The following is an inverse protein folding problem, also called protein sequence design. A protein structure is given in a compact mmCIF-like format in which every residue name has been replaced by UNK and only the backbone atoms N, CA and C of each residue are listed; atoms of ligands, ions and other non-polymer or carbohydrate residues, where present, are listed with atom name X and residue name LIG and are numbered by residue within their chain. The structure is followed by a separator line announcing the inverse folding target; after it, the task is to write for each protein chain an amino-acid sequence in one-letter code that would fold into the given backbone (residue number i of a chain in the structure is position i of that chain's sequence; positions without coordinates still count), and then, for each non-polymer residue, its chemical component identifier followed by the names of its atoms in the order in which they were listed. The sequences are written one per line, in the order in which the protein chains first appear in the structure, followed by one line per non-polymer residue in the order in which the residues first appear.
data_IF_894271703682
#
_entry.id   IF_894271703682
#
_cell.length_a   1.000
_cell.length_b   1.000
_cell.length_c   1.000
_cell.angle_alpha   90.00
_cell.angle_beta   90.00
_cell.angle_gamma   90.00
#
_symmetry.space_group_name_H-M   'P 1'
#
loop_
_entity.id
_entity.type
_entity.pdbx_description
1 polymer ?
#
# COMPACT_ATOMS: atom_id res chain seq x y z
N UNK A 1 -3.67 9.74 -29.97
CA UNK A 1 -1.89 10.94 -30.84
C UNK A 1 -1.11 9.11 -30.88
N UNK A 2 -0.66 9.63 -31.98
CA UNK A 2 0.71 8.17 -32.58
C UNK A 2 1.72 8.18 -31.91
N UNK A 3 2.26 7.09 -31.25
CA UNK A 3 3.25 6.71 -30.95
C UNK A 3 4.66 7.35 -30.93
N UNK A 4 5.13 6.96 -32.50
CA UNK A 4 5.69 7.36 -33.57
C UNK A 4 5.99 8.76 -34.21
N UNK A 5 4.74 9.68 -33.77
CA UNK A 5 4.42 10.81 -34.35
C UNK A 5 5.81 12.18 -34.45
N UNK A 6 5.84 12.81 -35.38
CA UNK A 6 7.13 13.86 -35.04
C UNK A 6 6.27 14.83 -34.05
N UNK A 7 7.09 15.01 -33.09
CA UNK A 7 6.76 16.21 -32.00
C UNK A 7 7.71 17.13 -31.76
N UNK A 8 6.91 18.43 -32.36
CA UNK A 8 7.78 19.47 -31.72
C UNK A 8 8.99 19.77 -30.26
N UNK A 9 9.39 20.20 -30.38
CA UNK A 9 10.69 20.34 -28.83
C UNK A 9 9.67 21.31 -28.19
N UNK A 10 9.34 22.06 -28.84
CA UNK A 10 8.41 23.40 -28.13
C UNK A 10 7.14 23.45 -28.09
N UNK A 11 6.49 24.03 -27.34
CA UNK A 11 5.03 24.17 -26.98
C UNK A 11 4.05 22.93 -27.16
N UNK A 12 4.45 21.78 -26.96
CA UNK A 12 3.87 20.48 -27.29
C UNK A 12 3.18 19.97 -26.10
N UNK A 13 1.96 19.58 -25.96
CA UNK A 13 1.37 19.37 -24.83
C UNK A 13 0.38 18.35 -25.07
N UNK A 14 0.04 17.50 -24.50
CA UNK A 14 -0.27 16.32 -24.24
C UNK A 14 -2.20 16.68 -24.55
N UNK A 15 -3.21 15.90 -25.53
CA UNK A 15 -4.14 16.19 -25.24
C UNK A 15 -5.15 15.71 -24.13
N UNK A 16 -6.18 16.91 -24.35
CA UNK A 16 -6.55 16.97 -22.56
C UNK A 16 -7.01 15.64 -22.18
N UNK A 17 -7.28 14.04 -22.82
CA UNK A 17 -7.67 13.45 -22.49
C UNK A 17 -6.40 12.31 -22.00
N UNK A 18 -5.65 12.54 -22.30
CA UNK A 18 -4.56 12.11 -22.00
C UNK A 18 -4.04 11.72 -20.50
N UNK A 19 -3.74 10.62 -19.90
CA UNK A 19 -3.35 10.17 -18.74
C UNK A 19 -1.81 9.48 -18.37
N UNK A 20 -1.57 9.26 -17.15
CA UNK A 20 -0.23 9.57 -17.07
C UNK A 20 -0.24 7.78 -16.11
N UNK A 21 0.66 6.67 -16.14
CA UNK A 21 0.58 5.50 -15.20
C UNK A 21 1.66 6.16 -14.31
N UNK A 22 1.69 5.95 -12.85
CA UNK A 22 2.27 6.19 -12.07
C UNK A 22 3.12 4.89 -11.76
N UNK A 23 4.12 4.68 -11.63
CA UNK A 23 5.12 3.44 -11.31
C UNK A 23 6.47 3.90 -11.07
N UNK A 24 7.42 3.07 -9.89
CA UNK A 24 8.61 3.89 -9.90
C UNK A 24 9.77 3.65 -11.09
N UNK A 25 10.67 4.69 -10.90
CA UNK A 25 11.12 5.09 -12.11
C UNK A 25 11.49 4.39 -13.15
N UNK A 26 12.11 3.20 -12.26
CA UNK A 26 13.39 1.82 -13.30
C UNK A 26 11.63 1.69 -14.35
N UNK A 27 10.78 1.25 -14.65
CA UNK A 27 9.60 0.66 -15.18
C UNK A 27 9.26 1.78 -16.18
N UNK A 28 10.13 3.23 -16.17
CA UNK A 28 9.31 4.08 -17.30
C UNK A 28 9.60 3.49 -18.56
N UNK A 29 10.58 3.32 -18.56
CA UNK A 29 10.73 2.50 -20.17
C UNK A 29 10.04 1.28 -20.35
N UNK A 30 9.28 0.54 -20.15
CA UNK A 30 8.78 -0.38 -20.46
C UNK A 30 7.30 0.04 -20.09
N UNK A 31 6.79 1.07 -19.26
CA UNK A 31 5.52 1.92 -19.56
C UNK A 31 5.46 2.48 -20.72
N UNK A 32 6.44 3.16 -21.13
CA UNK A 32 6.42 3.72 -22.51
C UNK A 32 6.51 2.80 -23.73
N UNK A 33 7.06 1.95 -23.81
CA UNK A 33 7.70 0.75 -25.03
C UNK A 33 6.47 -0.37 -25.28
N UNK A 34 6.59 -0.84 -23.98
CA UNK A 34 5.36 -2.33 -24.02
C UNK A 34 3.63 -1.41 -24.24
N UNK A 35 3.67 -1.04 -23.41
CA UNK A 35 1.98 -0.43 -22.78
C UNK A 35 1.47 0.82 -24.05
N UNK A 36 2.52 1.13 -24.51
CA UNK A 36 2.33 2.64 -25.47
C UNK A 36 1.73 3.88 -24.19
N UNK A 37 1.54 3.59 -23.38
CA UNK A 37 1.81 4.45 -22.41
C UNK A 37 2.73 5.73 -21.48
N UNK A 38 2.07 6.47 -21.23
CA UNK A 38 2.99 8.20 -20.57
C UNK A 38 3.28 7.44 -19.32
N UNK A 39 4.49 7.22 -19.23
CA UNK A 39 5.18 6.87 -17.97
C UNK A 39 5.01 8.70 -17.16
N UNK A 40 4.79 8.69 -15.76
CA UNK A 40 4.53 9.91 -14.93
C UNK A 40 6.60 10.09 -14.42
N UNK A 41 7.33 9.18 -14.44
CA UNK A 41 8.78 9.59 -13.59
C UNK A 41 9.25 8.01 -14.97
N UNK A 42 10.49 8.13 -15.44
CA UNK A 42 11.24 7.32 -16.19
C UNK A 42 12.47 6.90 -15.72
N UNK A 43 13.32 5.78 -16.43
CA UNK A 43 14.91 5.98 -15.96
C UNK A 43 16.47 7.23 -16.08
N UNK A 44 15.57 8.18 -16.90
CA UNK A 44 16.13 9.31 -17.11
C UNK A 44 16.17 10.25 -15.65
N UNK A 45 15.15 9.66 -14.79
CA UNK A 45 15.24 10.26 -13.51
C UNK A 45 14.47 11.10 -12.99
N UNK A 46 13.67 11.43 -14.05
CA UNK A 46 12.68 12.80 -13.98
C UNK A 46 11.46 12.72 -13.62
N UNK A 47 11.13 13.55 -12.33
CA UNK A 47 9.41 13.55 -11.75
C UNK A 47 9.76 12.54 -10.63
N UNK A 48 11.27 12.21 -10.14
CA UNK A 48 11.38 10.96 -9.42
C UNK A 48 10.66 10.79 -8.15
N UNK A 49 11.52 12.38 -7.46
CA UNK A 49 10.96 13.12 -6.37
C UNK A 49 9.05 13.35 -5.91
N UNK A 50 8.10 13.20 -7.37
CA UNK A 50 6.70 13.40 -6.92
C UNK A 50 6.32 12.58 -6.82
N UNK A 51 6.79 10.98 -7.68
CA UNK A 51 6.15 9.68 -7.61
C UNK A 51 6.77 9.26 -6.37
N UNK A 52 8.05 9.56 -5.46
CA UNK A 52 7.93 8.98 -4.51
C UNK A 52 7.04 9.63 -3.48
N UNK A 53 6.91 10.81 -3.23
CA UNK A 53 6.46 11.35 -2.57
C UNK A 53 4.70 11.06 -2.77
N UNK A 54 4.20 10.34 -3.76
CA UNK A 54 2.87 9.79 -3.84
C UNK A 54 2.94 8.58 -2.98
N UNK A 55 4.03 7.65 -3.62
CA UNK A 55 4.25 6.38 -3.26
C UNK A 55 4.37 6.05 -1.13
N UNK A 56 4.90 7.31 -0.79
CA UNK A 56 5.15 7.84 0.83
C UNK A 56 3.85 8.60 1.42
N UNK A 57 3.08 9.01 0.34
CA UNK A 57 2.10 9.62 1.05
C UNK A 57 1.72 9.27 2.27
N UNK A 58 1.61 9.92 3.63
CA UNK A 58 1.50 9.31 4.79
C UNK A 58 -1.02 9.17 4.90
N UNK A 59 -1.60 9.45 4.28
CA UNK A 59 -3.09 9.72 3.61
C UNK A 59 -3.48 9.90 2.40
N UNK A 60 -4.74 8.91 2.44
CA UNK A 60 -5.07 8.56 1.01
C UNK A 60 -5.34 10.22 0.12
N UNK A 61 -5.90 11.26 0.96
CA UNK A 61 -6.31 12.95 0.40
C UNK A 61 -4.72 13.26 -0.28
N UNK A 62 -3.67 13.11 0.63
CA UNK A 62 -2.86 13.68 -0.21
C UNK A 62 -2.03 13.03 -1.73
N UNK A 63 -2.12 11.60 -1.37
CA UNK A 63 -1.84 10.99 -2.60
C UNK A 63 -2.33 11.38 -3.82
N UNK A 64 -4.17 11.50 -3.46
CA UNK A 64 -4.51 12.19 -4.54
C UNK A 64 -4.51 13.19 -5.27
N UNK A 65 -4.53 14.30 -4.28
CA UNK A 65 -3.63 15.92 -4.95
C UNK A 65 -2.35 15.38 -5.79
N UNK A 66 -1.44 14.56 -5.27
CA UNK A 66 -0.28 13.99 -6.18
C UNK A 66 -0.92 13.66 -7.64
N UNK A 67 -2.04 12.11 -6.89
CA UNK A 67 -1.92 11.96 -8.48
C UNK A 67 -2.63 12.94 -9.47
N UNK A 68 -3.39 13.72 -9.08
CA UNK A 68 -4.33 14.97 -10.04
C UNK A 68 -3.03 15.67 -10.82
N UNK A 69 -1.85 16.47 -10.07
CA UNK A 69 -1.17 17.30 -10.21
C UNK A 69 -0.20 16.63 -11.37
N UNK A 70 0.28 15.02 -11.09
CA UNK A 70 0.70 14.33 -12.26
C UNK A 70 0.27 13.73 -13.45
N UNK A 71 -1.60 14.00 -13.09
CA UNK A 71 -2.13 13.42 -14.45
C UNK A 71 -2.08 11.84 -14.26
N UNK A 72 -2.12 11.62 -13.16
CA UNK A 72 -2.23 9.88 -13.11
C UNK A 72 -3.25 9.23 -12.69
N UNK A 73 -3.67 8.30 -13.68
CA UNK A 73 -4.80 7.65 -13.45
C UNK A 73 -4.76 5.95 -13.41
N UNK A 74 -3.27 5.42 -13.98
CA UNK A 74 -3.26 4.46 -13.49
C UNK A 74 -2.08 4.16 -12.50
N UNK A 75 -1.85 3.74 -11.65
CA UNK A 75 -1.04 2.80 -10.77
C UNK A 75 -0.37 1.61 -10.67
N UNK A 76 0.93 1.38 -11.02
CA UNK A 76 1.47 -0.14 -11.04
C UNK A 76 2.99 -0.21 -9.65
N UNK A 77 2.21 -0.96 -9.28
CA UNK A 77 3.34 -1.20 -7.83
C UNK A 77 3.68 -2.98 -8.16
N UNK A 78 5.24 -3.21 -7.98
CA UNK A 78 5.57 -4.27 -8.00
C UNK A 78 6.44 -4.60 -6.62
N UNK A 79 6.61 -5.90 -6.23
CA UNK A 79 6.93 -6.87 -4.90
C UNK A 79 7.96 -6.24 -4.35
N UNK A 80 9.07 -5.44 -5.37
CA UNK A 80 10.08 -5.15 -5.45
C UNK A 80 10.25 -3.79 -4.10
N UNK A 81 8.97 -3.05 -5.06
CA UNK A 81 8.87 -1.16 -4.67
C UNK A 81 8.65 -1.58 -2.67
N UNK A 82 8.04 -3.23 -2.35
CA UNK A 82 7.67 -3.16 -0.87
C UNK A 82 8.44 -3.66 -0.39
N UNK A 83 9.67 -4.34 -0.78
CA UNK A 83 11.04 -5.13 -0.60
C UNK A 83 12.55 -3.95 -0.61
N UNK A 84 12.80 -4.95 -1.75
CA UNK A 84 14.62 -4.50 -1.98
C UNK A 84 14.89 -2.94 -2.28
N UNK A 85 13.60 -2.39 -3.30
CA UNK A 85 13.63 -0.98 -3.42
C UNK A 85 13.31 -0.35 -2.92
N UNK A 86 12.39 -0.63 -1.73
CA UNK A 86 11.89 0.34 -0.59
C UNK A 86 12.90 1.57 -0.01
N UNK A 87 13.91 0.99 0.40
CA UNK A 87 14.91 1.87 1.16
C UNK A 87 15.39 2.84 0.45
N UNK A 88 15.56 2.26 -1.17
CA UNK A 88 15.91 3.50 -2.10
C UNK A 88 14.99 4.44 -2.63
N UNK A 89 13.60 4.01 -2.46
CA UNK A 89 12.41 4.90 -2.81
C UNK A 89 12.36 5.77 -1.44
N UNK A 90 12.73 5.52 -0.01
CA UNK A 90 12.51 6.45 0.80
C UNK A 90 13.89 7.62 0.76
N UNK A 91 15.33 7.14 0.20
CA UNK A 91 16.12 7.79 0.31
C UNK A 91 15.46 8.99 -0.81
N UNK A 92 15.34 9.04 -1.62
CA UNK A 92 14.60 9.49 -2.86
C UNK A 92 13.11 10.60 -2.46
N UNK A 93 12.73 10.01 -1.18
CA UNK A 93 11.57 11.06 -0.87
C UNK A 93 12.14 12.07 0.21
N UNK A 94 12.62 11.10 1.17
CA UNK A 94 13.15 12.15 2.11
C UNK A 94 14.50 11.26 3.05
N UNK A 95 15.51 11.32 2.99
CA UNK A 95 16.71 11.11 2.86
C UNK A 95 16.83 11.24 4.41
N UNK A 96 16.33 12.08 5.56
CA UNK A 96 16.24 12.07 6.76
C UNK A 96 15.89 11.07 7.21
N UNK A 97 14.48 10.34 6.53
CA UNK A 97 13.88 8.80 7.10
C UNK A 97 14.65 7.36 6.90
N UNK A 98 15.65 7.90 6.03
CA UNK A 98 16.15 6.63 5.22
C UNK A 98 16.47 5.32 6.54
N UNK A 99 17.06 5.88 7.61
CA UNK A 99 17.49 5.12 8.57
C UNK A 99 17.14 4.01 9.23
N UNK A 100 15.91 4.09 9.91
CA UNK A 100 14.93 3.64 10.75
C UNK A 100 13.43 4.12 11.06
N UNK A 101 12.96 4.76 10.15
CA UNK A 101 11.54 5.08 9.73
C UNK A 101 10.78 4.32 9.56
N UNK A 102 11.17 3.30 8.78
CA UNK A 102 9.98 1.97 8.48
C UNK A 102 10.62 1.06 8.56
N UNK A 103 11.88 0.60 8.06
CA UNK A 103 12.38 -0.91 8.40
C UNK A 103 13.78 -0.66 9.29
N UNK A 104 13.70 -1.87 10.59
CA UNK A 104 14.66 -1.11 11.56
C UNK A 104 15.01 -2.74 11.86
N UNK A 105 16.80 -3.29 11.95
CA UNK A 105 17.40 -3.62 11.97
C UNK A 105 17.51 -4.74 13.31
N UNK A 106 17.65 -5.18 13.79
CA UNK A 106 17.52 -5.99 14.96
C UNK A 106 18.62 -7.02 15.53
N UNK A 107 19.39 -7.34 16.14
CA UNK A 107 19.88 -8.57 16.80
C UNK A 107 19.24 -9.59 17.65
N UNK A 108 18.39 -10.75 17.63
CA UNK A 108 17.92 -11.27 17.93
C UNK A 108 18.72 -12.50 19.00
N UNK A 109 18.69 -12.59 20.16
CA UNK A 109 19.38 -13.59 21.15
C UNK A 109 18.85 -15.11 20.36
N UNK A 110 19.57 -15.81 20.29
CA UNK A 110 19.29 -17.52 19.54
C UNK A 110 18.54 -17.96 20.85
N UNK A 111 17.96 -18.70 20.73
CA UNK A 111 16.91 -19.39 21.67
C UNK A 111 17.91 -20.95 22.56
N UNK A 112 19.04 -20.40 22.76
CA UNK A 112 19.66 -21.53 22.83
C UNK A 112 21.33 -21.06 23.69
N UNK A 113 21.36 -22.02 24.33
CA UNK A 113 23.01 -21.55 25.32
C UNK A 113 24.30 -21.40 23.43
N UNK A 114 24.86 -20.37 23.78
CA UNK A 114 25.72 -20.35 22.60
C UNK A 114 25.98 -19.73 21.15
N UNK A 115 24.12 -19.74 20.88
CA UNK A 115 23.73 -19.47 19.81
C UNK A 115 24.33 -18.06 19.55
N UNK A 116 24.72 -17.79 17.99
CA UNK A 116 25.12 -16.46 17.49
C UNK A 116 23.33 -15.31 17.63
N UNK A 117 23.85 -14.17 17.60
CA UNK A 117 22.71 -13.81 17.71
C UNK A 117 22.02 -13.25 16.12
N UNK A 118 20.97 -13.59 15.92
CA UNK A 118 20.64 -13.77 14.03
C UNK A 118 19.78 -12.36 13.76
N UNK A 119 20.52 -11.46 13.24
CA UNK A 119 19.92 -10.19 11.99
C UNK A 119 18.72 -10.51 11.70
N UNK A 120 17.61 -9.50 12.04
CA UNK A 120 15.93 -9.73 11.66
C UNK A 120 15.80 -8.16 11.36
N UNK A 121 15.22 -7.97 10.30
CA UNK A 121 14.48 -6.57 9.55
C UNK A 121 13.11 -6.56 10.26
N UNK A 122 12.77 -5.76 10.69
CA UNK A 122 11.15 -5.19 11.42
C UNK A 122 10.75 -4.16 10.79
N UNK A 123 9.55 -4.24 10.31
CA UNK A 123 8.89 -2.79 9.83
C UNK A 123 7.80 -2.93 10.72
N UNK A 124 8.09 -1.22 10.91
CA UNK A 124 7.24 0.03 11.58
C UNK A 124 5.86 0.08 11.50
N UNK A 125 4.99 0.59 11.84
CA UNK A 125 4.11 0.85 12.15
C UNK A 125 3.68 2.15 10.59
N UNK A 126 4.59 2.76 10.53
CA UNK A 126 5.10 4.08 9.48
C UNK A 126 5.00 3.22 7.87
N UNK A 127 5.78 2.07 8.06
CA UNK A 127 5.76 1.36 6.77
C UNK A 127 4.69 1.12 6.52
N UNK A 128 3.47 0.22 6.84
CA UNK A 128 2.23 0.26 6.33
C UNK A 128 1.41 0.86 6.20
N UNK A 129 1.57 2.31 6.56
CA UNK A 129 1.08 3.00 6.45
C UNK A 129 1.11 4.07 4.79
N UNK A 130 2.26 3.70 4.19
CA UNK A 130 2.52 4.52 2.69
C UNK A 130 1.58 3.65 1.67
N UNK A 131 1.45 4.74 1.02
CA UNK A 131 0.32 4.25 0.08
C UNK A 131 1.17 2.88 -1.09
N UNK A 132 2.18 2.87 -1.27
CA UNK A 132 2.95 1.69 -1.97
C UNK A 132 2.79 0.34 -1.19
N UNK A 133 2.81 0.16 -0.10
CA UNK A 133 2.39 -0.88 0.93
C UNK A 133 0.33 -1.22 1.30
N UNK A 134 0.14 -0.03 1.15
CA UNK A 134 -1.72 -0.41 1.11
C UNK A 134 -1.86 -0.39 -0.56
N UNK A 135 -1.44 -0.22 -1.29
CA UNK A 135 -2.28 -1.00 -2.38
C UNK A 135 -1.03 -1.77 -2.85
N UNK A 136 0.14 -2.40 -2.34
CA UNK A 136 0.58 -3.39 -3.20
C UNK A 136 0.13 -4.77 -1.31
N UNK A 137 0.61 -4.42 -0.30
CA UNK A 137 0.55 -5.62 0.41
C UNK A 137 -0.75 -5.83 0.87
N UNK A 138 -1.82 -4.76 0.61
CA UNK A 138 -3.65 -4.88 1.14
C UNK A 138 -4.35 -4.80 0.04
N UNK A 139 -3.79 -4.54 -1.17
CA UNK A 139 -4.81 -4.62 -1.91
C UNK A 139 -5.31 -3.50 -2.34
N UNK A 140 -5.21 -1.97 -1.53
CA UNK A 140 -6.49 -1.43 -0.80
C UNK A 140 -7.40 -1.45 0.22
N UNK A 141 -7.28 -2.69 0.61
CA UNK A 141 -8.54 -3.13 1.68
C UNK A 141 -7.77 -2.41 2.72
N UNK A 142 -9.15 -2.45 3.90
CA UNK A 142 -8.50 -1.98 5.44
C UNK A 142 -8.13 -3.21 6.26
N UNK A 143 -7.46 -3.21 6.37
CA UNK A 143 -6.60 -4.55 7.22
C UNK A 143 -6.04 -3.96 8.59
N UNK A 144 -6.40 -4.83 10.04
CA UNK A 144 -5.78 -4.99 11.10
C UNK A 144 -4.61 -6.22 11.65
N UNK A 145 -3.88 -6.20 12.04
CA UNK A 145 -3.15 -7.01 12.78
C UNK A 145 -4.44 -8.19 13.65
N UNK A 146 -4.03 -9.42 13.25
CA UNK A 146 -4.17 -10.24 14.62
C UNK A 146 -3.00 -10.40 15.29
N UNK A 147 -1.86 -10.68 14.99
CA UNK A 147 -1.07 -10.07 16.11
C UNK A 147 0.12 -9.12 15.23
N UNK A 148 1.26 -8.87 16.54
CA UNK A 148 2.09 -8.05 16.12
C UNK A 148 3.55 -8.40 17.28
N UNK A 149 4.78 -8.03 16.82
CA UNK A 149 5.94 -7.96 17.55
C UNK A 149 5.60 -7.19 18.62
N UNK A 150 5.86 -6.80 19.72
CA UNK A 150 6.44 -6.23 21.19
C UNK A 150 7.99 -6.51 21.30
N UNK A 151 8.73 -5.77 20.64
CA UNK A 151 9.90 -5.92 21.66
C UNK A 151 10.88 -4.74 22.55
N UNK A 152 11.36 -5.15 23.38
CA UNK A 152 12.43 -4.13 23.87
C UNK A 152 13.64 -4.69 23.78
N UNK A 153 14.71 -3.41 23.70
CA UNK A 153 16.05 -3.71 22.91
C UNK A 153 16.96 -2.46 24.02
N UNK A 154 18.24 -3.17 23.92
CA UNK A 154 19.26 -1.80 24.36
C UNK A 154 19.91 -1.33 23.00
N UNK A 155 19.73 -0.13 23.18
CA UNK A 155 20.00 1.41 22.42
C UNK A 155 21.53 1.27 22.10
N UNK A 156 21.91 1.19 20.84
CA UNK A 156 23.56 1.30 20.64
C UNK A 156 24.30 2.34 20.79
N UNK A 157 25.55 2.43 21.73
CA UNK A 157 26.22 3.15 21.81
C UNK A 157 26.78 4.32 20.52
N UNK A 158 26.40 3.63 19.34
CA UNK A 158 26.95 4.62 18.16
C UNK A 158 25.59 4.50 17.11
N UNK A 159 25.68 5.39 16.51
CA UNK A 159 24.50 5.53 15.79
C UNK A 159 24.80 4.35 14.17
N UNK A 160 25.95 4.02 14.06
CA UNK A 160 25.38 2.37 13.12
C UNK A 160 25.37 1.51 14.24
N UNK A 161 24.91 1.52 15.13
CA UNK A 161 25.24 0.07 15.87
C UNK A 161 23.83 -0.87 15.65
N UNK A 162 23.76 -2.09 15.50
CA UNK A 162 22.01 -2.55 15.43
C UNK A 162 21.66 -2.81 16.93
N UNK A 163 20.51 -2.22 17.54
CA UNK A 163 20.14 -2.46 18.41
C UNK A 163 19.74 -3.86 18.93
N UNK A 164 20.21 -4.49 20.20
CA UNK A 164 19.94 -6.13 20.39
C UNK A 164 18.69 -5.87 21.03
N UNK A 165 17.92 -6.90 20.96
CA UNK A 165 16.78 -7.71 21.37
C UNK A 165 16.97 -7.94 22.68
N UNK A 166 16.31 -7.61 24.17
CA UNK A 166 16.27 -8.20 25.62
C UNK A 166 14.88 -8.80 25.62
N UNK A 167 13.72 -8.39 25.04
CA UNK A 167 12.68 -8.93 24.89
C UNK A 167 12.01 -8.85 23.71
N UNK A 168 11.52 -10.17 23.14
CA UNK A 168 10.84 -10.49 21.63
C UNK A 168 9.31 -11.53 21.93
N UNK A 169 8.34 -10.64 22.07
CA UNK A 169 7.06 -11.50 22.07
C UNK A 169 6.05 -11.23 20.81
N UNK A 170 4.96 -12.06 20.56
CA UNK A 170 4.06 -11.76 19.31
C UNK A 170 3.52 -12.12 20.12
N UNK A 171 2.03 -11.21 20.25
CA UNK A 171 0.80 -10.83 21.03
C UNK A 171 -0.40 -10.43 20.43
N UNK A 172 -1.18 -10.17 20.87
CA UNK A 172 -2.60 -9.38 20.44
C UNK A 172 -2.33 -7.98 20.28
N UNK A 173 -2.72 -6.90 19.61
CA UNK A 173 -2.67 -5.75 19.34
C UNK A 173 -2.89 -4.72 20.80
N UNK A 174 -3.81 -5.51 21.44
CA UNK A 174 -4.43 -4.96 23.15
C UNK A 174 -3.51 -4.86 23.97
N UNK A 175 -2.35 -6.00 24.19
CA UNK A 175 -1.94 -6.64 24.70
C UNK A 175 -0.30 -5.84 24.73
N UNK A 176 0.09 -5.76 23.48
CA UNK A 176 1.53 -4.76 22.46
C UNK A 176 1.41 -3.85 23.49
N UNK A 177 0.31 -2.80 22.94
CA UNK A 177 -0.15 -1.85 23.49
C UNK A 177 -0.01 -1.32 24.60
N UNK A 178 -0.32 -2.28 25.51
CA UNK A 178 -0.48 -2.18 27.10
C UNK A 178 0.66 -2.69 27.53
N UNK A 179 1.64 -2.86 27.08
CA UNK A 179 3.51 -2.87 27.18
C UNK A 179 4.53 -1.78 27.25
N UNK A 180 4.01 -2.07 25.41
CA UNK A 180 4.41 -0.41 25.20
C UNK A 180 4.20 0.72 25.79
N UNK A 181 3.48 0.83 26.64
CA UNK A 181 2.31 2.34 27.02
C UNK A 181 3.29 1.88 28.78
N UNK A 182 3.31 0.66 28.86
CA UNK A 182 4.10 0.94 30.80
C UNK A 182 5.49 0.95 30.60
N UNK A 183 5.99 0.56 29.26
CA UNK A 183 7.56 1.33 28.97
C UNK A 183 8.02 2.74 28.86
N UNK A 184 6.82 2.96 28.11
CA UNK A 184 7.03 4.35 27.94
C UNK A 184 6.66 5.46 29.34
N UNK A 185 6.16 5.11 30.12
CA UNK A 185 5.80 5.17 31.33
C UNK A 185 6.63 5.68 32.52
N UNK A 186 8.36 4.38 32.26
CA UNK A 186 9.42 4.97 32.71
C UNK A 186 10.26 3.82 32.10
N UNK A 187 10.74 4.60 31.08
CA UNK A 187 11.68 3.94 30.08
C UNK A 187 13.12 4.04 31.15
N UNK A 188 13.83 2.63 30.88
CA UNK A 188 15.13 2.57 31.52
C UNK A 188 16.32 3.77 30.57
N UNK A 189 16.88 3.87 30.67
CA UNK A 189 18.43 4.68 30.09
C UNK A 189 19.04 3.46 29.47
N UNK A 190 19.44 3.98 28.14
CA UNK A 190 19.74 3.26 27.24
C UNK A 190 18.74 2.06 26.75
N UNK A 191 17.79 1.65 27.10
CA UNK A 191 16.82 0.90 26.30
C UNK A 191 15.37 1.69 25.53
N UNK A 192 15.27 0.84 24.27
CA UNK A 192 13.93 1.54 23.70
C UNK A 192 13.18 0.07 23.86
N UNK A 193 11.79 0.20 23.31
CA UNK A 193 10.55 -0.44 22.91
C UNK A 193 9.79 -0.17 21.27
N UNK A 194 9.54 -1.23 20.58
CA UNK A 194 8.71 -0.74 19.90
C UNK A 194 7.54 -1.96 19.62
N UNK A 195 6.44 -1.60 18.74
CA UNK A 195 5.57 -2.74 18.56
C UNK A 195 5.98 -2.56 16.44
N UNK A 196 6.47 -3.98 15.87
CA UNK A 196 6.25 -4.04 14.51
C UNK A 196 5.64 -5.31 14.06
N UNK A 197 5.58 -5.49 12.57
CA UNK A 197 6.09 -6.58 11.59
C UNK A 197 7.33 -7.64 11.45
N UNK A 198 7.36 -8.44 10.86
CA UNK A 198 7.88 -9.53 10.34
C UNK A 198 8.38 -9.47 9.01
N UNK A 199 6.97 -9.21 8.33
CA UNK A 199 6.59 -9.23 6.75
C UNK A 199 6.01 -7.97 6.42
N UNK A 200 5.80 -7.59 4.89
CA UNK A 200 5.45 -6.89 4.99
C UNK A 200 3.82 -6.73 4.46
N UNK A 201 3.26 -7.98 4.69
CA UNK A 201 1.76 -8.01 4.19
C UNK A 201 1.27 -8.49 5.74
N UNK A 202 2.30 -8.74 7.08
CA UNK A 202 1.48 -8.02 8.22
C UNK A 202 1.76 -7.16 9.00
N UNK A 203 0.27 -6.42 8.64
CA UNK A 203 0.56 -4.59 9.46
C UNK A 203 0.53 -4.86 10.81
N UNK A 204 1.55 -3.99 11.60
CA UNK A 204 1.95 -3.34 12.96
C UNK A 204 0.65 -2.48 13.35
N UNK A 205 -0.30 -2.12 12.67
CA UNK A 205 -1.52 -1.16 13.08
C UNK A 205 -2.48 -1.31 12.28
N UNK A 206 -3.77 -0.59 12.74
CA UNK A 206 -4.96 -0.72 11.70
C UNK A 206 -4.19 0.08 10.60
N UNK A 207 -4.50 -0.30 9.27
CA UNK A 207 -4.89 0.14 8.15
C UNK A 207 -6.02 1.00 7.37
N UNK A 208 -6.31 1.74 6.82
CA UNK A 208 -7.52 2.28 6.57
C UNK A 208 -7.13 1.71 4.90
N UNK A 209 -8.55 1.47 4.71
CA UNK A 209 -8.77 0.94 3.32
C UNK A 209 -8.59 2.44 2.42
N UNK A 210 -8.33 1.92 0.99
CA UNK A 210 -8.12 2.97 -0.51
C UNK A 210 -9.53 2.97 -0.88
N UNK A 211 -9.90 4.35 -0.97
CA UNK A 211 -11.18 4.45 -2.01
C UNK A 211 -11.84 4.98 -2.90
N UNK A 212 -10.50 5.40 -3.08
CA UNK A 212 -10.18 6.27 -4.45
C UNK A 212 -9.32 5.13 -5.43
N UNK A 213 -9.14 4.09 -5.07
CA UNK A 213 -8.13 3.08 -5.87
C UNK A 213 -8.47 2.17 -5.85
N UNK A 214 -8.95 0.86 -6.90
CA UNK A 214 -9.19 0.11 -7.46
C UNK A 214 -8.44 -1.17 -7.90
N UNK A 215 -7.71 -2.40 -7.56
CA UNK A 215 -7.12 -3.25 -8.17
C UNK A 215 -8.09 -3.82 -9.53
N UNK A 216 -7.27 -3.27 -10.54
CA UNK A 216 -7.94 -3.46 -12.17
C UNK A 216 -7.41 -4.97 -12.76
N UNK A 217 -5.85 -5.18 -12.78
CA UNK A 217 -5.32 -6.44 -12.73
C UNK A 217 -4.07 -6.27 -12.09
N UNK A 218 -4.25 -7.89 -11.98
CA UNK A 218 -2.72 -8.64 -10.95
C UNK A 218 -2.43 -9.86 -12.31
N UNK A 219 -0.70 -9.36 -11.93
CA UNK A 219 0.37 -10.52 -12.66
C UNK A 219 1.08 -11.10 -11.55
N UNK A 220 0.97 -12.41 -12.06
CA UNK A 220 2.34 -12.89 -11.05
C UNK A 220 2.82 -14.25 -12.21
N UNK A 221 4.07 -14.91 -11.90
CA UNK A 221 4.54 -15.65 -12.37
C UNK A 221 3.39 -17.22 -11.68
N UNK A 222 3.43 -18.05 -13.07
CA UNK A 222 2.79 -19.55 -12.47
C UNK A 222 3.71 -20.27 -12.69
N UNK A 223 4.12 -21.22 -11.56
CA UNK A 223 4.78 -22.66 -11.99
C UNK A 223 3.87 -23.39 -11.59
N UNK A 224 4.67 -25.09 -11.30
CA UNK A 224 4.17 -25.97 -10.82
C UNK A 224 2.90 -26.41 -9.76
N UNK A 225 3.47 -25.05 -8.62
CA UNK A 225 2.73 -24.78 -7.32
C UNK A 225 1.22 -23.83 -7.68
N UNK A 226 0.93 -23.53 -8.88
CA UNK A 226 0.13 -22.54 -9.10
C UNK A 226 1.23 -20.88 -9.21
N UNK A 227 0.28 -19.81 -9.12
CA UNK A 227 1.00 -18.64 -9.12
C UNK A 227 1.61 -17.89 -8.20
N UNK A 228 2.82 -17.65 -7.86
CA UNK A 228 3.69 -16.81 -7.16
C UNK A 228 3.24 -15.43 -7.37
N UNK A 229 2.40 -15.03 -6.06
CA UNK A 229 1.85 -14.05 -5.45
C UNK A 229 3.09 -13.09 -4.90
N UNK A 230 3.60 -13.80 -4.23
CA UNK A 230 4.73 -13.12 -3.49
C UNK A 230 5.54 -12.51 -4.93
N UNK A 231 5.73 -12.36 -5.54
CA UNK A 231 6.53 -11.54 -7.02
C UNK A 231 5.57 -10.94 -8.15
N UNK A 232 4.44 -10.51 -7.19
CA UNK A 232 3.31 -9.99 -8.28
C UNK A 232 3.68 -8.39 -8.66
N UNK A 233 2.88 -8.33 -9.89
CA UNK A 233 3.02 -7.05 -10.20
C UNK A 233 1.16 -6.99 -10.61
N UNK A 234 1.06 -5.40 -9.66
CA UNK A 234 -0.54 -5.20 -9.42
C UNK A 234 -0.55 -4.04 -10.34
N UNK A 235 -1.67 -3.70 -10.89
CA UNK A 235 -2.30 -2.51 -11.65
C UNK A 235 -3.52 -1.77 -10.70
N UNK A 236 -3.61 -0.50 -10.15
CA UNK A 236 -4.81 0.12 -10.06
C UNK A 236 -5.06 1.38 -10.46
N UNK A 237 -6.22 1.27 -10.61
CA UNK A 237 -7.04 2.74 -11.21
C UNK A 237 -7.13 3.70 -10.32
N UNK A 238 -7.03 4.65 -10.32
CA UNK A 238 -7.21 6.32 -9.71
C UNK A 238 -8.84 6.13 -9.82
N UNK A 239 -9.87 6.38 -9.12
CA UNK A 239 -10.91 6.81 -9.48
C UNK A 239 -11.60 7.88 -8.77
N UNK A 240 -12.71 8.56 -8.62
CA UNK A 240 -13.99 9.19 -8.06
C UNK A 240 -14.46 8.23 -6.48
N UNK A 241 -14.75 7.07 -7.06
CA UNK A 241 -15.76 5.94 -6.50
C UNK A 241 -17.02 6.49 -5.61
N UNK A 242 -17.82 5.45 -6.08
CA UNK A 242 -19.38 5.78 -5.71
C UNK A 242 -19.39 6.54 -4.32
N UNK A 243 -20.89 7.28 -3.76
CA UNK A 243 -20.97 7.68 -2.74
C UNK A 243 -21.59 6.80 -1.93
N UNK A 244 -22.07 6.20 -0.86
CA UNK A 244 -22.96 5.29 0.18
C UNK A 244 -22.90 6.21 1.61
N UNK A 245 -24.19 6.61 1.60
CA UNK A 245 -24.36 6.49 3.03
C UNK A 245 -24.73 5.80 3.98
N UNK A 246 -23.84 6.07 4.88
CA UNK A 246 -23.72 4.83 6.03
C UNK A 246 -23.02 4.70 7.53
N UNK A 247 -23.26 3.69 8.34
CA UNK A 247 -21.78 3.79 9.43
C UNK A 247 -21.39 2.21 9.10
N UNK A 248 -20.73 2.07 9.85
CA UNK A 248 -19.99 0.65 10.17
C UNK A 248 -19.02 0.45 9.19
N UNK A 249 -19.08 -1.21 8.37
CA UNK A 249 -18.06 -1.63 8.07
C UNK A 249 -18.97 -2.09 6.51
N UNK A 250 -18.39 -2.00 5.47
CA UNK A 250 -18.76 -2.48 4.36
C UNK A 250 -17.52 -3.21 3.56
N UNK A 251 -18.06 -4.35 2.94
CA UNK A 251 -17.16 -5.53 2.50
C UNK A 251 -17.92 -5.59 0.92
N UNK A 252 -17.38 -5.94 0.28
CA UNK A 252 -16.80 -6.87 -1.03
C UNK A 252 -16.30 -7.62 -1.17
N UNK A 253 -16.65 -9.30 -2.20
CA UNK A 253 -15.33 -10.03 -2.36
C UNK A 253 -14.84 -9.63 -4.06
N UNK A 254 -13.42 -9.97 -4.12
CA UNK A 254 -12.91 -9.65 -5.51
C UNK A 254 -12.70 -10.70 -5.72
N UNK A 255 -12.62 -11.44 -6.98
CA UNK A 255 -11.66 -12.27 -7.74
C UNK A 255 -10.55 -11.11 -8.92
N UNK A 256 -9.66 -11.58 -8.77
CA UNK A 256 -8.69 -11.29 -9.36
C UNK A 256 -8.94 -12.23 -11.10
N UNK A 257 -8.25 -12.00 -11.85
CA UNK A 257 -7.57 -12.08 -13.27
C UNK A 257 -6.70 -13.85 -12.79
N UNK A 258 -6.33 -13.69 -11.63
CA UNK A 258 -5.62 -14.95 -11.35
C UNK A 258 -6.12 -16.00 -10.99
N UNK A 259 -7.62 -15.52 -10.46
CA UNK A 259 -8.69 -16.54 -9.82
C UNK A 259 -8.40 -16.83 -7.91
N UNK A 260 -7.26 -15.23 -7.94
CA UNK A 260 -7.11 -15.04 -6.18
C UNK A 260 -8.86 -14.40 -5.48
N UNK A 261 -8.81 -14.69 -5.15
CA UNK A 261 -10.03 -14.23 -3.76
C UNK A 261 -9.26 -13.11 -2.83
N UNK A 262 -10.37 -11.61 -2.82
CA UNK A 262 -9.65 -10.75 -1.67
C UNK A 262 -10.95 -10.34 -1.24
N UNK A 263 -10.84 -10.19 -0.12
CA UNK A 263 -12.03 -9.52 0.82
C UNK A 263 -11.74 -7.77 0.80
N UNK A 264 -12.34 -7.30 -0.08
CA UNK A 264 -12.49 -5.68 0.08
C UNK A 264 -12.88 -5.15 1.08
N UNK A 265 -12.25 -4.43 2.38
CA UNK A 265 -13.19 -3.92 3.71
C UNK A 265 -12.92 -2.51 3.72
N UNK A 266 -14.15 -1.77 4.10
CA UNK A 266 -14.13 -0.57 4.51
C UNK A 266 -14.34 0.15 5.69
N UNK A 267 -14.05 0.91 6.45
CA UNK A 267 -14.88 1.78 7.35
C UNK A 267 -15.32 2.92 6.75
N UNK A 268 -16.55 3.13 7.25
CA UNK A 268 -17.26 4.62 7.15
C UNK A 268 -16.55 6.07 7.35
N UNK A 269 -15.95 7.16 6.82
CA UNK A 269 -15.66 8.02 7.35
C UNK A 269 -16.57 9.18 7.43
N UNK A 270 -16.90 9.50 8.73
CA UNK A 270 -18.15 10.59 9.17
C UNK A 270 -19.08 10.47 8.13
N UNK A 271 -19.80 9.51 8.33
CA UNK A 271 -20.97 8.70 7.94
C UNK A 271 -21.06 8.09 6.73
N UNK A 272 -20.24 8.11 5.63
CA UNK A 272 -20.11 8.09 4.66
C UNK A 272 -18.82 6.75 4.05
N UNK A 273 -19.31 6.16 3.20
CA UNK A 273 -18.38 5.50 2.71
C UNK A 273 -18.21 5.61 0.67
N UNK A 274 -16.87 5.76 0.34
CA UNK A 274 -16.80 5.73 -1.30
C UNK A 274 -15.87 4.43 -1.53
N UNK A 275 -17.18 4.15 -2.32
CA UNK A 275 -16.71 2.49 -3.10
C UNK A 275 -15.98 2.68 -4.57
N UNK A 276 -14.31 1.89 -4.42
CA UNK A 276 -13.89 1.94 -5.68
C UNK A 276 -14.43 1.02 -6.60
N UNK A 277 -15.30 0.33 -6.21
CA UNK A 277 -15.18 -1.28 -7.17
C UNK A 277 -16.56 -0.90 -7.96
N UNK A 278 -16.65 -1.38 -8.93
CA UNK A 278 -17.82 -1.49 -9.65
C UNK A 278 -18.70 -3.08 -9.42
N UNK A 279 -19.87 -3.25 -9.01
CA UNK A 279 -20.45 -4.55 -8.94
C UNK A 279 -21.03 -4.81 -10.36
N UNK A 280 -21.28 -4.15 -11.00
CA UNK A 280 -22.07 -3.83 -12.38
C UNK A 280 -21.19 -3.34 -13.32
N UNK A 281 -21.70 -3.94 -14.47
CA UNK A 281 -20.91 -2.76 -15.87
C UNK A 281 -19.27 -2.94 -15.57
N UNK A 282 -18.79 -3.50 -14.83
CA UNK A 282 -17.09 -3.57 -14.57
C UNK A 282 -16.21 -4.00 -16.16
N UNK A 283 -15.56 -2.85 -16.52
CA UNK A 283 -14.65 -3.33 -17.50
C UNK A 283 -13.25 -4.36 -17.46
N UNK A 284 -13.51 -4.43 -16.63
CA UNK A 284 -11.73 -4.81 -16.08
C UNK A 284 -11.87 -6.79 -15.51
N UNK A 285 -10.61 -7.15 -15.44
CA UNK A 285 -10.91 -8.37 -15.65
C UNK A 285 -10.28 -9.06 -13.64
N UNK A 286 -10.26 -7.99 -13.16
CA UNK A 286 -10.30 -8.05 -11.73
C UNK A 286 -11.93 -7.85 -10.74
N UNK A 287 -12.87 -8.69 -10.95
CA UNK A 287 -14.14 -8.19 -10.77
C UNK A 287 -14.62 -8.72 -9.18
N UNK A 288 -15.95 -8.14 -9.20
CA UNK A 288 -16.43 -8.54 -7.65
C UNK A 288 -16.94 -10.11 -7.84
N UNK A 289 -17.64 -11.01 -6.74
CA UNK A 289 -17.74 -11.94 -7.00
C UNK A 289 -19.67 -11.80 -6.60
N UNK A 290 -19.75 -10.66 -6.27
CA UNK A 290 -20.79 -9.79 -5.63
C UNK A 290 -21.21 -8.43 -5.47
N UNK A 291 -22.34 -8.09 -4.88
CA UNK A 291 -22.85 -6.73 -4.27
C UNK A 291 -21.93 -6.69 -3.16
N UNK A 292 -21.47 -4.97 -2.54
CA UNK A 292 -21.50 -4.89 -1.49
C UNK A 292 -22.20 -5.27 -0.16
N UNK A 293 -21.67 -5.55 0.83
CA UNK A 293 -22.25 -5.92 1.95
C UNK A 293 -21.93 -5.16 3.09
N UNK A 294 -23.06 -4.75 3.85
CA UNK A 294 -22.64 -4.11 5.50
C UNK A 294 -22.64 -4.62 6.16
N UNK A 295 -21.33 -5.42 6.99
CA UNK A 295 -21.01 -6.19 7.88
C UNK A 295 -22.32 -6.19 8.58
N UNK A 296 -22.24 -5.15 9.17
CA UNK A 296 -23.51 -5.16 10.50
C UNK A 296 -24.77 -5.30 10.28
N UNK A 297 -25.42 -5.07 9.45
CA UNK A 297 -26.84 -5.12 8.91
C UNK A 297 -27.74 -6.01 8.24
N UNK A 298 -26.16 -6.51 6.85
CA UNK A 298 -26.57 -7.25 5.88
C UNK A 298 -27.20 -6.95 4.68
N UNK A 299 -27.08 -5.61 4.75
CA UNK A 299 -27.88 -4.50 3.43
C UNK A 299 -26.62 -5.12 2.47
N UNK A 300 -27.07 -5.22 1.33
CA UNK A 300 -26.77 -5.46 0.09
C UNK A 300 -26.76 -3.93 -0.89
N UNK A 301 -25.78 -3.54 -1.76
CA UNK A 301 -25.60 -2.76 -2.30
C UNK A 301 -24.68 -2.89 -3.70
N UNK A 302 -25.47 -2.33 -4.65
CA UNK A 302 -25.11 -2.80 -6.33
C UNK A 302 -24.19 -1.38 -6.52
N UNK A 303 -23.58 -1.07 -7.21
CA UNK A 303 -22.75 -0.02 -7.96
C UNK A 303 -22.25 -0.01 -9.45
N UNK A 304 -22.95 0.84 -10.17
CA UNK A 304 -21.98 0.56 -11.61
C UNK A 304 -20.76 1.41 -12.00
N UNK A 305 -19.98 0.83 -12.78
CA UNK A 305 -18.89 1.54 -13.16
C UNK A 305 -18.82 3.05 -13.85
N UNK A 306 -20.26 3.57 -13.94
CA UNK A 306 -20.30 4.59 -14.11
C UNK A 306 -20.56 5.81 -13.02
N UNK A 307 -21.20 5.05 -11.74
CA UNK A 307 -21.33 5.94 -10.30
C UNK A 307 -19.44 6.14 -10.01
N UNK A 308 -18.87 5.06 -9.85
CA UNK A 308 -17.36 4.68 -9.70
C UNK A 308 -16.59 5.39 -10.12
N UNK A 309 -17.42 6.23 -11.65
CA UNK A 309 -16.29 6.80 -12.48
C UNK A 309 -16.44 8.46 -11.94
N UNK A 310 -18.34 8.72 -11.77
CA UNK A 310 -18.60 9.82 -12.13
C UNK A 310 -18.46 10.62 -10.22
N UNK A 311 -18.60 9.59 -9.44
CA UNK A 311 -18.93 10.10 -7.59
C UNK A 311 -20.01 10.01 -7.70
N UNK A 312 -20.64 9.08 -8.06
CA UNK A 312 -22.35 9.55 -7.97
C UNK A 312 -22.54 8.35 -6.77
N UNK A 313 -23.83 9.34 -5.98
CA UNK A 313 -24.10 8.77 -5.02
C UNK A 313 -25.25 7.25 -5.43
N UNK A 314 -25.13 6.29 -4.45
CA UNK A 314 -25.36 5.35 -4.46
C UNK A 314 -26.37 5.12 -3.40
N UNK A 315 -27.15 3.77 -3.37
CA UNK A 315 -28.05 3.23 -2.49
C UNK A 315 -28.94 4.23 -1.79
N UNK A 316 -29.57 5.34 -3.02
CA UNK A 316 -30.89 5.51 -2.74
C UNK A 316 -32.16 4.78 -3.20
N UNK A 317 -32.59 4.29 -2.46
CA UNK A 317 -34.13 3.93 -2.58
C UNK A 317 -35.23 5.00 -2.04
#
# INVERSE_FOLDING_TARGET
MPYLGPYPSEGWKYPHESYGVLSWWDYGHWITFVSGRIPVTNPFQDNVRSASAYFFAATEPAANRLADRLGARYIITDWKMVESKFPAMVVWYNSSLADTSYLQEFLVPAGGEGGNPTRVTLYKAPYYQTMVSRLHNFDGSMTGPDTVVYLEYDTPRTRSGIPAVTLYEVLDPVSARGMLARFEADPPDGKGALIANTGPDASADTVSALRHYRLVYEQAEEDGAGYNLSQSVKVFEYVQGAELEGEGVIEVTLETNLGRTIIYRQESVDGTFILPYATRDNPYPVKTAGPYRLVDTGRTVEVTDQAVREGSAVGRE
#
